data_IF_536818232453
#
_entry.id   IF_536818232453
#
_cell.length_a   1.000
_cell.length_b   1.000
_cell.length_c   1.000
_cell.angle_alpha   90.00
_cell.angle_beta   90.00
_cell.angle_gamma   90.00
#
_symmetry.space_group_name_H-M   'P 1'
#
loop_
_entity.id
_entity.type
_entity.pdbx_description
1 polymer ?
#
# COMPACT_ATOMS: atom_id res chain seq x y z
N UNK A 1 -58.56 23.12 10.03
CA UNK A 1 -58.32 22.88 8.75
C UNK A 1 -57.68 24.45 7.64
N UNK A 2 -56.84 23.92 7.34
CA UNK A 2 -55.39 23.09 6.65
C UNK A 2 -53.81 23.56 7.02
N UNK A 3 -53.11 22.31 7.42
CA UNK A 3 -51.80 22.59 7.99
C UNK A 3 -51.01 22.45 6.64
N UNK A 4 -50.43 23.78 6.29
CA UNK A 4 -49.63 23.35 5.07
C UNK A 4 -48.12 23.19 5.61
N UNK A 5 -47.70 21.87 4.98
CA UNK A 5 -46.15 21.35 5.14
C UNK A 5 -45.91 21.60 3.98
N UNK A 6 -44.57 22.58 4.05
CA UNK A 6 -43.51 22.27 3.04
C UNK A 6 -42.29 21.63 3.01
N UNK A 7 -42.49 20.93 2.56
CA UNK A 7 -41.25 19.58 2.10
C UNK A 7 -40.98 19.84 0.62
N UNK A 8 -40.35 21.12 0.21
CA UNK A 8 -39.86 21.40 -1.15
C UNK A 8 -38.50 20.93 -1.22
N UNK A 9 -38.45 19.27 -1.50
CA UNK A 9 -37.02 18.56 -1.99
C UNK A 9 -36.44 19.46 -2.43
N UNK A 10 -35.47 20.02 -2.34
CA UNK A 10 -34.19 20.31 -3.18
C UNK A 10 -33.97 19.57 -4.13
N UNK A 11 -33.48 19.28 -4.97
CA UNK A 11 -33.07 18.32 -6.05
C UNK A 11 -31.44 18.24 -5.89
N UNK A 12 -31.15 16.70 -5.11
CA UNK A 12 -29.91 16.97 -4.74
C UNK A 12 -29.07 16.39 -5.92
N UNK A 13 -28.64 17.62 -6.59
CA UNK A 13 -27.41 17.49 -7.05
C UNK A 13 -25.89 17.08 -6.73
N UNK A 14 -25.59 16.19 -7.36
CA UNK A 14 -24.49 15.17 -6.96
C UNK A 14 -23.55 15.91 -7.03
N UNK A 15 -22.98 17.11 -6.00
CA UNK A 15 -21.56 17.94 -5.72
C UNK A 15 -20.83 16.69 -5.90
N UNK A 16 -19.80 16.84 -7.07
CA UNK A 16 -18.94 16.31 -6.68
C UNK A 16 -17.78 16.60 -5.23
N UNK A 17 -17.28 15.44 -4.75
CA UNK A 17 -16.44 15.68 -3.04
C UNK A 17 -15.08 16.59 -3.56
N UNK A 18 -15.20 17.38 -2.49
CA UNK A 18 -13.52 18.10 -2.75
C UNK A 18 -12.56 17.06 -2.52
N UNK A 19 -11.16 17.23 -2.92
CA UNK A 19 -10.18 16.24 -3.13
C UNK A 19 -9.99 16.15 -1.93
N UNK A 20 -9.46 17.06 -1.10
CA UNK A 20 -9.39 16.65 0.91
C UNK A 20 -10.97 15.83 1.41
N UNK A 21 -12.17 16.10 0.88
CA UNK A 21 -12.46 15.18 1.50
C UNK A 21 -12.68 14.12 0.65
N UNK A 22 -12.30 13.52 -0.30
CA UNK A 22 -11.81 12.25 -0.88
C UNK A 22 -10.82 11.46 -0.22
N UNK A 23 -9.84 12.19 0.54
CA UNK A 23 -8.47 11.58 1.19
C UNK A 23 -9.02 11.54 2.80
N UNK A 24 -10.08 11.78 3.08
CA UNK A 24 -10.47 12.07 4.80
C UNK A 24 -10.44 11.10 5.50
N UNK A 25 -10.86 9.82 4.41
CA UNK A 25 -11.10 8.63 5.38
C UNK A 25 -11.35 7.37 4.65
N UNK A 26 -10.84 6.11 5.08
CA UNK A 26 -10.79 5.35 4.45
C UNK A 26 -12.13 4.67 3.95
N UNK A 27 -13.00 5.03 4.60
CA UNK A 27 -14.72 5.01 3.79
C UNK A 27 -14.71 5.71 2.75
N UNK A 28 -14.31 7.11 2.80
CA UNK A 28 -14.10 8.28 0.97
C UNK A 28 -13.55 7.63 0.06
N UNK A 29 -11.94 6.97 0.70
CA UNK A 29 -11.43 6.61 -0.60
C UNK A 29 -11.97 5.15 -1.06
N UNK A 30 -12.78 4.07 -0.15
CA UNK A 30 -13.39 2.96 -1.27
C UNK A 30 -14.40 3.70 -1.41
N UNK A 31 -15.47 4.84 -1.10
CA UNK A 31 -16.58 5.08 -1.67
C UNK A 31 -15.78 5.56 -3.15
N UNK A 32 -15.09 6.42 -3.43
CA UNK A 32 -13.91 6.27 -4.90
C UNK A 32 -14.11 5.43 -5.60
N UNK A 33 -13.90 4.17 -5.31
CA UNK A 33 -13.11 2.86 -6.01
C UNK A 33 -14.21 2.71 -6.68
N UNK A 34 -15.63 2.56 -5.55
CA UNK A 34 -16.83 2.38 -5.98
C UNK A 34 -17.35 2.54 -7.05
N UNK A 35 -17.20 4.36 -7.13
CA UNK A 35 -17.39 4.90 -8.43
C UNK A 35 -16.92 5.44 -9.68
N UNK A 36 -15.56 4.86 -9.11
CA UNK A 36 -14.63 5.31 -10.05
C UNK A 36 -13.49 4.04 -10.74
N UNK A 37 -13.90 2.51 -10.30
CA UNK A 37 -12.69 1.77 -9.82
C UNK A 37 -11.38 2.12 -9.38
N UNK A 38 -10.56 1.34 -8.60
CA UNK A 38 -9.23 1.64 -8.12
C UNK A 38 -8.43 1.93 -9.41
N UNK A 39 -8.49 1.77 -10.37
CA UNK A 39 -7.57 2.72 -11.53
C UNK A 39 -8.00 3.84 -11.95
N UNK A 40 -9.53 3.89 -12.10
CA UNK A 40 -9.89 5.10 -13.01
C UNK A 40 -10.22 6.47 -11.28
N UNK A 41 -10.39 6.00 -9.82
CA UNK A 41 -10.06 6.54 -9.15
C UNK A 41 -8.68 7.29 -9.22
N UNK A 42 -7.31 6.49 -9.11
CA UNK A 42 -6.08 6.96 -9.29
C UNK A 42 -5.44 7.46 -10.03
N UNK A 43 -6.08 7.20 -11.80
CA UNK A 43 -5.82 7.81 -12.71
C UNK A 43 -6.28 9.54 -12.50
N UNK A 44 -7.25 9.84 -12.03
CA UNK A 44 -8.53 10.81 -11.78
C UNK A 44 -7.29 11.97 -11.11
N UNK A 45 -7.19 11.04 -9.47
CA UNK A 45 -6.73 11.72 -8.41
C UNK A 45 -5.67 11.86 -7.98
N UNK A 46 -4.43 10.97 -8.72
CA UNK A 46 -3.35 10.05 -8.12
C UNK A 46 -2.02 11.08 -7.82
N UNK A 47 -2.34 12.26 -8.86
CA UNK A 47 -0.93 13.03 -8.66
C UNK A 47 -1.00 13.97 -7.40
N UNK A 48 -2.09 14.30 -6.97
CA UNK A 48 -2.86 14.38 -5.30
C UNK A 48 -3.01 13.63 -4.21
N UNK A 49 -2.64 12.75 -4.79
CA UNK A 49 -2.81 11.73 -3.63
C UNK A 49 -2.00 11.51 -1.67
N UNK A 50 -2.76 11.80 -0.96
CA UNK A 50 -1.83 11.44 0.51
C UNK A 50 -2.44 10.94 1.02
N UNK A 51 -2.14 9.39 1.50
CA UNK A 51 -2.62 8.91 2.42
C UNK A 51 -3.20 9.59 4.04
N UNK A 52 -4.35 9.23 4.43
CA UNK A 52 -4.50 10.20 5.81
C UNK A 52 -3.69 9.31 6.60
N UNK A 53 -3.23 8.21 6.90
CA UNK A 53 -2.87 7.65 7.77
C UNK A 53 -1.04 8.02 7.97
N UNK A 54 -0.65 8.74 7.39
CA UNK A 54 0.63 8.92 6.92
C UNK A 54 1.56 9.46 8.26
N UNK A 55 0.63 9.81 9.69
CA UNK A 55 1.54 10.12 10.41
C UNK A 55 1.67 8.41 11.52
N UNK A 56 0.76 7.82 11.18
CA UNK A 56 0.54 6.10 11.83
C UNK A 56 1.41 5.33 11.10
N UNK A 57 1.39 5.74 9.83
CA UNK A 57 2.52 4.70 8.78
C UNK A 57 3.85 4.80 9.61
N UNK A 58 4.39 6.36 9.50
CA UNK A 58 5.58 6.32 10.32
C UNK A 58 6.24 5.75 11.55
N UNK A 59 5.38 5.86 12.27
CA UNK A 59 5.10 5.46 13.53
C UNK A 59 5.23 4.00 13.75
N UNK A 60 4.54 3.55 12.73
CA UNK A 60 4.18 2.04 12.94
C UNK A 60 5.32 1.24 12.22
N UNK A 61 5.62 1.98 11.16
CA UNK A 61 7.16 1.52 10.36
C UNK A 61 8.10 2.08 11.15
N UNK A 62 8.90 2.86 12.30
CA UNK A 62 9.50 2.63 13.24
C UNK A 62 9.67 1.58 14.23
N UNK A 63 8.61 1.32 14.47
CA UNK A 63 8.17 0.15 15.68
C UNK A 63 8.66 -1.09 14.85
N UNK A 64 7.93 -1.30 14.05
CA UNK A 64 8.22 -2.40 12.87
C UNK A 64 10.18 -2.72 12.41
N UNK A 65 10.39 -1.71 11.81
CA UNK A 65 12.35 -2.00 11.66
C UNK A 65 13.05 -1.87 13.22
N UNK A 66 12.44 -1.48 14.38
CA UNK A 66 13.53 -1.31 15.94
C UNK A 66 13.46 -2.89 16.15
N UNK A 67 11.93 -3.52 16.17
CA UNK A 67 11.48 -4.81 16.96
C UNK A 67 12.04 -5.92 16.02
N UNK A 68 11.85 -5.50 14.29
CA UNK A 68 12.14 -7.06 13.86
C UNK A 68 13.68 -6.77 13.12
N UNK A 69 14.23 -5.80 13.62
CA UNK A 69 15.63 -5.80 13.20
C UNK A 69 15.20 -5.72 11.59
N UNK A 70 14.73 -5.17 10.53
CA UNK A 70 14.47 -5.59 9.44
C UNK A 70 16.07 -4.73 8.70
N UNK A 71 16.05 -5.99 7.69
CA UNK A 71 17.15 -5.46 6.91
C UNK A 71 16.61 -4.28 5.78
N UNK A 72 17.24 -3.13 6.00
CA UNK A 72 16.91 -1.95 4.79
C UNK A 72 18.28 -1.93 3.81
N UNK A 73 19.28 -2.64 3.58
CA UNK A 73 20.15 -2.27 2.43
C UNK A 73 19.59 -2.15 1.34
N UNK A 74 18.16 -2.85 1.14
CA UNK A 74 18.00 -2.64 -0.33
C UNK A 74 16.30 -2.62 -0.35
N UNK A 75 16.01 -1.64 -0.23
CA UNK A 75 14.59 -1.60 -0.34
C UNK A 75 13.21 -1.49 -1.37
N UNK A 76 12.62 -2.50 -1.71
CA UNK A 76 11.61 -2.20 -2.62
C UNK A 76 9.78 -1.71 -2.26
N UNK A 77 9.60 -0.30 -1.76
CA UNK A 77 8.76 0.09 -1.68
C UNK A 77 7.12 0.16 -2.74
N UNK A 78 6.85 -1.22 -2.06
CA UNK A 78 5.77 -1.78 -3.58
C UNK A 78 4.20 -1.30 -3.09
N UNK A 79 3.42 -0.60 -4.39
CA UNK A 79 2.81 0.25 -4.41
C UNK A 79 2.69 1.56 -3.38
N UNK A 80 4.23 2.21 -4.06
CA UNK A 80 4.49 3.25 -2.70
C UNK A 80 3.81 4.34 -2.56
N UNK A 81 2.69 4.85 -3.48
CA UNK A 81 1.68 5.81 -3.54
C UNK A 81 2.56 7.28 -3.50
N UNK A 82 2.14 7.80 -3.47
CA UNK A 82 2.86 9.15 -2.78
C UNK A 82 4.15 8.95 -2.20
N UNK A 83 4.85 8.24 -1.36
CA UNK A 83 5.95 7.39 -1.17
C UNK A 83 5.76 7.95 0.26
N UNK A 84 4.78 7.50 1.31
CA UNK A 84 4.99 7.93 2.66
C UNK A 84 5.93 6.88 3.63
N UNK A 85 6.01 6.00 2.96
CA UNK A 85 6.73 4.56 3.40
C UNK A 85 8.30 5.36 3.29
N UNK A 86 8.69 5.44 1.77
CA UNK A 86 9.64 5.99 1.20
C UNK A 86 10.23 7.42 2.05
N UNK A 87 9.55 7.94 1.77
CA UNK A 87 10.19 9.47 2.99
C UNK A 87 10.71 8.77 4.82
N UNK A 88 9.48 7.63 5.33
CA UNK A 88 9.70 7.17 6.64
C UNK A 88 11.49 6.45 6.77
N UNK A 89 11.25 5.71 5.61
CA UNK A 89 12.34 4.89 5.60
C UNK A 89 13.95 5.90 5.37
N UNK A 90 13.78 7.33 4.62
CA UNK A 90 14.92 8.29 4.45
C UNK A 90 15.13 8.96 5.40
N UNK A 91 13.92 9.18 6.54
CA UNK A 91 14.03 9.90 7.77
C UNK A 91 14.65 8.80 8.68
N UNK A 92 14.28 7.64 8.56
CA UNK A 92 15.76 6.25 9.17
C UNK A 92 17.22 6.07 8.68
N UNK A 93 17.52 6.67 7.87
CA UNK A 93 18.69 6.74 6.90
C UNK A 93 18.44 5.72 5.50
N UNK A 94 17.58 5.20 5.45
CA UNK A 94 17.49 3.94 4.41
C UNK A 94 17.98 4.75 3.02
N UNK A 95 18.90 4.54 1.65
CA UNK A 95 19.17 5.14 0.84
C UNK A 95 18.59 4.26 -0.01
N UNK A 96 18.69 3.10 -0.22
CA UNK A 96 18.67 2.42 -1.10
C UNK A 96 17.27 1.54 -1.26
N UNK A 97 16.46 2.43 -1.85
CA UNK A 97 14.83 2.71 -2.09
C UNK A 97 14.39 2.48 -3.49
N UNK A 98 13.92 1.58 -4.06
CA UNK A 98 13.14 1.51 -4.94
C UNK A 98 11.74 1.56 -4.84
N UNK A 99 11.10 2.79 -5.86
CA UNK A 99 9.55 2.85 -5.62
C UNK A 99 8.59 2.29 -6.68
N UNK A 100 7.61 1.59 -6.54
CA UNK A 100 6.85 1.13 -7.90
C UNK A 100 5.32 1.69 -7.34
N UNK A 101 4.76 2.33 -8.36
CA UNK A 101 3.59 2.25 -8.53
C UNK A 101 2.83 2.92 -9.52
N UNK A 102 1.90 2.19 -10.11
CA UNK A 102 1.43 2.63 -11.52
C UNK A 102 0.77 3.71 -11.99
N UNK A 103 0.30 4.93 -10.57
CA UNK A 103 -0.59 5.65 -10.68
C UNK A 103 -0.42 6.96 -9.89
N UNK A 104 0.50 6.55 -9.23
CA UNK A 104 1.10 7.82 -8.22
C UNK A 104 2.65 8.22 -8.38
N UNK A 105 3.24 7.96 -9.63
CA UNK A 105 4.30 7.62 -10.16
C UNK A 105 5.26 9.50 -9.89
N UNK A 106 4.01 10.68 -10.44
CA UNK A 106 4.41 12.32 -9.91
C UNK A 106 4.68 12.27 -9.21
N UNK A 107 3.61 12.41 -7.72
CA UNK A 107 3.41 12.52 -6.70
C UNK A 107 4.65 12.28 -5.76
N UNK A 108 4.88 10.74 -6.25
CA UNK A 108 6.27 10.13 -5.51
C UNK A 108 7.71 11.15 -5.44
N UNK A 109 7.50 11.46 -7.00
CA UNK A 109 9.01 12.11 -7.49
C UNK A 109 8.87 13.15 -6.68
N UNK A 110 7.72 14.07 -6.72
CA UNK A 110 7.46 15.50 -6.16
C UNK A 110 7.92 15.19 -4.77
N UNK A 111 7.61 14.52 -4.14
CA UNK A 111 8.04 14.28 -2.70
C UNK A 111 9.11 13.97 -2.19
N UNK A 112 9.48 12.62 -2.74
CA UNK A 112 10.66 11.76 -2.43
C UNK A 112 12.06 12.28 -3.34
N UNK A 113 11.71 12.98 -4.36
CA UNK A 113 13.13 12.92 -5.04
C UNK A 113 13.32 12.14 -5.83
N UNK A 114 12.78 10.70 -5.57
CA UNK A 114 12.90 9.51 -6.00
C UNK A 114 12.12 8.95 -7.97
N UNK A 115 12.57 8.24 -8.45
CA UNK A 115 11.39 7.61 -9.69
C UNK A 115 10.91 6.61 -8.84
N UNK A 116 9.87 6.40 -9.56
CA UNK A 116 8.73 4.89 -9.04
C UNK A 116 8.37 4.35 -11.04
N UNK A 117 8.51 3.37 -10.51
CA UNK A 117 8.13 2.32 -12.09
C UNK A 117 6.66 2.23 -11.76
N UNK A 118 5.92 2.35 -13.09
CA UNK A 118 4.85 2.01 -13.20
C UNK A 118 4.20 0.66 -13.30
N UNK A 119 4.81 -0.37 -12.85
CA UNK A 119 4.15 -1.74 -13.11
C UNK A 119 2.94 -2.19 -12.05
N UNK A 120 2.41 -2.38 -12.34
CA UNK A 120 1.33 -3.16 -11.80
C UNK A 120 0.83 -4.22 -11.06
N UNK A 121 0.81 -4.83 -10.14
CA UNK A 121 0.56 -6.02 -9.81
C UNK A 121 0.15 -7.09 -10.55
N UNK A 122 -0.13 -6.86 -11.78
CA UNK A 122 -0.46 -7.61 -12.84
C UNK A 122 0.93 -8.05 -13.76
N UNK A 123 1.45 -6.79 -13.74
CA UNK A 123 2.86 -6.97 -14.63
C UNK A 123 3.93 -7.76 -13.91
N UNK A 124 3.94 -7.44 -12.13
CA UNK A 124 4.69 -8.22 -11.24
C UNK A 124 4.45 -9.33 -10.82
N UNK A 125 3.21 -10.21 -11.06
CA UNK A 125 2.63 -11.26 -11.50
C UNK A 125 3.06 -12.15 -12.79
N UNK A 126 3.03 -11.73 -13.61
CA UNK A 126 3.85 -11.87 -14.92
C UNK A 126 5.63 -11.85 -14.86
N UNK A 127 6.10 -11.79 -14.16
CA UNK A 127 7.45 -11.32 -13.86
C UNK A 127 8.41 -10.64 -14.07
N UNK A 128 7.77 -8.87 -14.19
CA UNK A 128 8.44 -8.25 -14.36
C UNK A 128 8.93 -7.68 -13.70
N UNK A 129 9.48 -8.05 -12.45
CA UNK A 129 10.63 -7.84 -11.99
C UNK A 129 11.94 -8.81 -11.73
N UNK A 130 11.65 -10.17 -12.50
CA UNK A 130 12.58 -11.12 -12.23
C UNK A 130 14.28 -10.94 -12.66
N UNK A 131 14.78 -11.56 -11.57
CA UNK A 131 16.32 -11.09 -11.42
C UNK A 131 16.52 -9.73 -10.94
N UNK A 132 15.69 -9.33 -10.15
CA UNK A 132 15.80 -8.40 -9.02
C UNK A 132 15.96 -8.82 -7.71
N UNK A 133 17.06 -7.92 -6.74
CA UNK A 133 16.93 -8.77 -5.65
C UNK A 133 16.81 -7.34 -4.40
N UNK A 134 16.25 -7.69 -3.43
CA UNK A 134 16.04 -6.57 -2.43
C UNK A 134 15.99 -7.34 -1.20
N UNK A 135 16.67 -7.11 -0.12
CA UNK A 135 16.54 -7.05 1.27
C UNK A 135 15.15 -7.20 1.90
N UNK A 136 14.21 -6.36 1.37
CA UNK A 136 13.17 -6.36 2.29
C UNK A 136 11.95 -6.06 0.70
N UNK A 137 10.62 -6.45 1.15
CA UNK A 137 9.48 -5.65 0.70
C UNK A 137 8.87 -5.11 1.31
N UNK A 138 8.51 -4.01 1.08
CA UNK A 138 7.07 -3.04 1.81
C UNK A 138 6.03 -2.86 0.99
N UNK A 139 4.92 -3.74 1.27
CA UNK A 139 3.86 -3.04 0.89
C UNK A 139 2.53 -2.57 1.78
N UNK A 140 2.46 -1.08 1.44
CA UNK A 140 1.61 -0.40 2.48
C UNK A 140 -0.07 -0.19 1.40
N UNK A 141 -1.07 -0.82 2.41
CA UNK A 141 -2.31 0.01 1.74
C UNK A 141 -2.73 -0.62 0.81
N UNK A 142 -1.90 -1.39 0.07
CA UNK A 142 -2.24 -2.34 -1.40
C UNK A 142 -2.69 -3.57 -1.22
N UNK A 143 -1.54 -4.34 -1.08
CA UNK A 143 -2.05 -5.69 -1.38
C UNK A 143 -3.29 -5.95 -0.72
N UNK A 144 -4.19 -5.58 -0.14
CA UNK A 144 -6.19 -5.51 0.22
C UNK A 144 -6.18 -5.29 -0.97
N UNK A 145 -6.08 -4.71 -2.40
CA UNK A 145 -6.58 -4.60 -3.59
C UNK A 145 -6.32 -5.61 -4.53
N UNK A 146 -5.32 -6.68 -4.02
CA UNK A 146 -5.57 -7.65 -5.08
C UNK A 146 -6.31 -8.69 -5.09
N UNK A 147 -6.78 -9.07 -5.90
CA UNK A 147 -8.20 -10.24 -5.93
C UNK A 147 -7.28 -11.51 -5.16
N UNK A 148 -8.01 -12.25 -4.04
CA UNK A 148 -7.21 -13.18 -3.55
C UNK A 148 -6.87 -14.48 -4.21
N UNK A 149 -7.35 -14.70 -5.52
CA UNK A 149 -7.00 -15.69 -6.77
C UNK A 149 -5.77 -15.10 -7.54
N UNK A 150 -5.28 -14.06 -7.15
CA UNK A 150 -3.97 -13.26 -7.77
C UNK A 150 -3.13 -13.29 -6.39
N UNK A 151 -3.31 -13.76 -5.61
CA UNK A 151 -2.05 -13.68 -4.35
C UNK A 151 -1.36 -14.57 -4.41
N UNK A 152 -1.66 -15.62 -5.09
CA UNK A 152 -0.85 -16.47 -5.31
C UNK A 152 0.13 -16.62 -6.00
N UNK A 153 0.29 -16.29 -7.38
CA UNK A 153 0.80 -16.09 -8.29
C UNK A 153 1.80 -14.41 -8.20
N UNK A 154 1.20 -13.49 -7.46
CA UNK A 154 2.10 -12.29 -7.08
C UNK A 154 3.10 -12.68 -6.42
N UNK A 155 2.71 -13.61 -5.02
CA UNK A 155 3.46 -13.55 -3.73
C UNK A 155 4.33 -14.78 -4.52
N UNK A 156 4.75 -15.90 -5.60
CA UNK A 156 5.53 -16.31 -5.72
C UNK A 156 6.67 -15.68 -6.54
N UNK A 157 6.21 -14.30 -7.64
CA UNK A 157 6.79 -13.41 -8.30
C UNK A 157 7.60 -13.21 -6.90
N UNK A 158 7.22 -12.02 -6.20
CA UNK A 158 7.54 -11.68 -4.84
C UNK A 158 8.72 -12.60 -4.17
N UNK A 159 8.65 -13.76 -4.04
CA UNK A 159 9.17 -14.50 -3.62
C UNK A 159 10.71 -14.97 -4.69
N UNK A 160 10.90 -14.93 -5.80
CA UNK A 160 11.78 -14.96 -6.43
C UNK A 160 13.22 -13.44 -6.18
N UNK A 161 12.52 -12.57 -5.14
CA UNK A 161 13.49 -11.67 -5.47
C UNK A 161 13.47 -10.94 -4.31
N UNK A 162 13.20 -11.73 -3.26
CA UNK A 162 13.24 -11.30 -1.36
C UNK A 162 12.82 -12.44 -0.83
N UNK A 163 13.48 -12.50 -0.03
CA UNK A 163 13.10 -13.52 1.26
C UNK A 163 12.27 -12.97 2.37
N UNK A 164 12.01 -11.43 2.70
CA UNK A 164 11.65 -10.62 3.27
C UNK A 164 10.49 -9.55 3.19
N UNK A 165 9.47 -9.65 3.53
CA UNK A 165 8.26 -8.73 3.33
C UNK A 165 8.06 -8.19 4.76
N UNK A 166 7.28 -7.48 4.77
CA UNK A 166 6.72 -6.07 5.71
C UNK A 166 5.14 -6.01 5.08
N UNK A 167 3.44 -6.21 5.77
CA UNK A 167 2.42 -5.86 4.83
C UNK A 167 2.39 -4.75 5.68
N UNK A 168 1.68 -3.13 5.33
CA UNK A 168 0.91 -2.87 6.16
C UNK A 168 -0.80 -2.32 6.04
N UNK A 169 -1.30 -2.20 6.98
CA UNK A 169 -2.55 -2.67 6.10
C UNK A 169 -3.21 -1.59 7.78
N UNK A 170 -4.45 -0.96 6.67
CA UNK A 170 -5.80 -0.35 7.78
C UNK A 170 -6.82 -1.18 7.92
N UNK A 171 -6.29 -2.68 7.72
CA UNK A 171 -7.97 -3.23 8.04
C UNK A 171 -7.16 -4.81 7.98
N UNK A 172 -8.10 -5.97 8.88
CA UNK A 172 -7.94 -7.27 8.73
C UNK A 172 -7.15 -8.29 7.68
N UNK A 173 -7.18 -7.44 6.34
CA UNK A 173 -6.98 -8.53 5.29
C UNK A 173 -6.02 -7.34 4.56
N UNK A 174 -5.05 -8.31 3.98
CA UNK A 174 -4.91 -9.44 3.86
C UNK A 174 -4.05 -10.49 4.71
N UNK A 175 -4.62 -11.41 4.64
CA UNK A 175 -4.02 -12.61 5.78
C UNK A 175 -3.26 -13.60 4.35
N UNK A 176 -2.29 -13.86 4.49
CA UNK A 176 -0.88 -14.69 3.40
C UNK A 176 -1.51 -15.75 3.89
N UNK A 177 -1.26 -16.65 2.97
CA UNK A 177 -1.87 -18.59 3.59
C UNK A 177 -0.33 -18.97 3.44
N UNK A 178 0.08 -19.70 4.56
CA UNK A 178 1.31 -20.53 4.21
C UNK A 178 1.24 -21.61 2.90
N UNK A 179 0.30 -21.71 2.31
CA UNK A 179 0.09 -22.47 1.65
C UNK A 179 1.05 -21.76 0.17
N UNK A 180 0.63 -20.34 0.56
CA UNK A 180 1.46 -19.52 -0.77
C UNK A 180 2.68 -18.97 -0.79
N UNK A 181 3.83 -19.59 0.68
CA UNK A 181 4.93 -19.91 0.50
C UNK A 181 5.50 -18.79 1.74
N UNK A 182 5.00 -17.91 2.32
CA UNK A 182 4.89 -17.19 3.62
C UNK A 182 4.64 -17.17 5.01
N UNK A 183 5.16 -17.26 5.73
CA UNK A 183 5.01 -17.30 6.99
C UNK A 183 4.75 -16.38 7.58
N UNK A 184 3.73 -15.67 8.11
CA UNK A 184 3.85 -14.71 8.92
C UNK A 184 4.29 -14.88 10.12
N UNK A 185 5.60 -14.09 10.68
CA UNK A 185 6.45 -14.44 11.97
C UNK A 185 5.88 -13.71 13.06
N UNK A 186 5.27 -11.83 12.83
CA UNK A 186 4.42 -11.28 13.71
C UNK A 186 3.64 -10.45 13.38
N UNK A 187 2.81 -9.88 14.29
CA UNK A 187 1.97 -8.74 13.73
C UNK A 187 1.91 -7.42 15.24
N UNK A 188 2.49 -6.31 14.39
CA UNK A 188 2.15 -5.41 15.78
C UNK A 188 1.08 -3.98 14.77
N UNK A 189 0.26 -3.77 15.69
CA UNK A 189 -0.49 -3.07 16.15
C UNK A 189 -0.03 -1.80 16.74
N UNK A 190 -0.56 -0.43 16.03
CA UNK A 190 -0.69 1.29 16.02
C UNK A 190 -1.42 1.99 15.51
N UNK A 191 -2.53 2.81 16.67
CA UNK A 191 -3.68 2.91 16.34
C UNK A 191 -4.76 2.27 15.84
N UNK A 192 -4.70 2.57 13.70
CA UNK A 192 -5.82 1.47 13.07
C UNK A 192 -4.87 0.73 11.99
N UNK A 193 -3.51 0.95 12.36
CA UNK A 193 -2.79 0.52 10.95
C UNK A 193 -2.20 -0.83 12.06
N UNK A 194 -2.02 -2.02 10.97
CA UNK A 194 -1.07 -3.34 11.48
C UNK A 194 -0.17 -3.55 10.87
N UNK A 195 0.73 -3.21 11.26
CA UNK A 195 2.25 -4.04 10.45
C UNK A 195 2.05 -5.60 11.14
N UNK A 196 2.45 -6.52 9.17
CA UNK A 196 2.52 -7.76 9.61
C UNK A 196 4.18 -8.17 9.09
N UNK A 197 4.80 -9.01 9.40
CA UNK A 197 6.13 -9.76 8.95
C UNK A 197 6.07 -10.95 8.68
N UNK A 198 6.76 -11.13 7.36
CA UNK A 198 6.74 -12.45 6.74
C UNK A 198 7.87 -12.77 6.46
N UNK A 199 8.31 -13.95 6.26
CA UNK A 199 9.29 -14.64 5.68
C UNK A 199 9.01 -15.82 4.86
N UNK A 200 9.92 -16.09 3.41
CA UNK A 200 9.54 -16.63 2.56
C UNK A 200 9.75 -18.58 3.76
N UNK A 201 8.98 -19.33 3.12
CA UNK A 201 8.76 -20.62 4.33
C UNK A 201 10.20 -21.39 3.90
N UNK A 202 11.16 -21.13 2.62
CA UNK A 202 12.08 -21.94 2.78
C UNK A 202 13.61 -21.52 2.70
N UNK A 203 13.30 -20.31 3.77
CA UNK A 203 14.72 -19.69 4.14
C UNK A 203 16.17 -19.91 4.53
N UNK A 204 15.56 -21.58 5.03
CA UNK A 204 16.35 -22.34 6.00
C UNK A 204 17.12 -23.55 5.21
N UNK A 205 17.89 -23.30 4.61
CA UNK A 205 18.78 -23.61 3.54
C UNK A 205 20.08 -23.30 3.18
N UNK A 206 20.87 -22.14 3.98
CA UNK A 206 22.07 -21.79 3.96
C UNK A 206 22.39 -22.47 5.50
N UNK A 207 23.39 -23.24 5.39
CA UNK A 207 23.93 -24.26 6.42
C UNK A 207 25.66 -23.80 5.42
#
# INVERSE_FOLDING_TARGET
>A
MKKISVHQRIPNSRLTPTKSELWASDRSIRKGYEEHSVQGFYEKFGDEYSNPHEQEIGQILQLAVENWKLNLDKVLDLACGSGEITIALQKLGCVNIDGIDPYTYNAYLKRTGKQAEAYTFEDIAAGQLCGRNYSLIICSFAMHLVAESRLPILLYQLSLITHSMAIFTPNKRPHLREEWGWICLDEIIYNRVRARFYKLRYSENEK
#
